data_IF_779446801480
#
_entry.id   IF_779446801480
#
_cell.length_a   1.000
_cell.length_b   1.000
_cell.length_c   1.000
_cell.angle_alpha   90.00
_cell.angle_beta   90.00
_cell.angle_gamma   90.00
#
_symmetry.space_group_name_H-M   'P 1'
#
loop_
_entity.id
_entity.type
_entity.pdbx_description
1 polymer ?
#
# COMPACT_ATOMS: atom_id res chain seq x y z
N UNK A 1 -13.07 -3.50 -17.53
CA UNK A 1 -11.74 -2.48 -18.65
C UNK A 1 -12.77 -1.77 -19.64
N UNK A 2 -13.37 -1.98 -19.92
CA UNK A 2 -14.03 -0.85 -20.80
C UNK A 2 -14.13 0.62 -20.38
N UNK A 3 -14.63 1.08 -18.69
CA UNK A 3 -14.65 2.11 -18.42
C UNK A 3 -13.60 2.90 -18.22
N UNK A 4 -12.25 2.30 -17.98
CA UNK A 4 -10.86 2.75 -17.65
C UNK A 4 -10.34 3.41 -19.09
N UNK A 5 -10.27 3.01 -20.19
CA UNK A 5 -9.95 3.64 -21.20
C UNK A 5 -9.33 5.26 -21.28
N UNK A 6 -10.37 5.84 -20.95
CA UNK A 6 -10.71 7.16 -20.89
C UNK A 6 -9.35 7.79 -19.51
N UNK A 7 -9.37 7.49 -18.94
CA UNK A 7 -8.93 7.60 -17.29
C UNK A 7 -7.52 7.24 -17.02
N UNK A 8 -7.15 6.76 -17.78
CA UNK A 8 -5.39 6.19 -18.09
C UNK A 8 -4.46 6.78 -18.60
N UNK A 9 -4.15 7.89 -18.52
CA UNK A 9 -3.18 9.04 -18.70
C UNK A 9 -1.64 8.52 -18.48
N UNK A 10 -0.56 9.22 -19.31
CA UNK A 10 0.40 8.85 -19.39
C UNK A 10 1.00 9.72 -17.91
N UNK A 11 0.66 10.23 -17.47
CA UNK A 11 0.57 10.87 -15.73
C UNK A 11 0.42 9.24 -14.89
N UNK A 12 -0.99 8.22 -15.04
CA UNK A 12 -1.38 7.97 -14.13
C UNK A 12 -0.51 6.31 -14.45
N UNK A 13 0.22 6.61 -15.79
CA UNK A 13 1.19 4.63 -15.20
C UNK A 13 2.68 5.41 -15.18
N UNK A 14 2.85 6.32 -15.21
CA UNK A 14 4.08 7.38 -14.03
C UNK A 14 3.56 6.89 -12.98
N UNK A 15 2.31 7.65 -12.41
CA UNK A 15 2.33 7.65 -10.73
C UNK A 15 2.33 5.94 -10.74
N UNK A 16 1.94 4.94 -11.12
CA UNK A 16 2.01 3.56 -11.21
C UNK A 16 3.19 3.32 -10.79
N UNK A 17 3.92 3.06 -11.77
CA UNK A 17 5.23 3.06 -11.67
C UNK A 17 6.20 3.84 -10.24
N UNK A 18 6.10 4.77 -10.23
CA UNK A 18 6.63 5.31 -8.91
C UNK A 18 6.06 4.78 -7.89
N UNK A 19 5.11 4.14 -7.72
CA UNK A 19 4.15 3.76 -6.46
C UNK A 19 4.59 2.74 -6.46
N UNK A 20 5.18 1.49 -7.15
CA UNK A 20 5.05 0.02 -7.37
C UNK A 20 6.54 -0.19 -7.35
N UNK A 21 7.32 0.73 -7.55
CA UNK A 21 8.84 1.52 -7.25
C UNK A 21 8.94 1.58 -5.55
N UNK A 22 8.03 2.27 -5.20
CA UNK A 22 8.08 2.89 -3.74
C UNK A 22 8.02 1.41 -2.95
N UNK A 23 7.22 0.64 -3.62
CA UNK A 23 6.32 -0.38 -2.76
C UNK A 23 7.59 -1.36 -2.79
N UNK A 24 8.48 -1.83 -3.49
CA UNK A 24 9.47 -2.59 -4.05
C UNK A 24 10.49 -2.66 -2.74
N UNK A 25 10.80 -1.34 -2.64
CA UNK A 25 12.09 -0.73 -1.69
C UNK A 25 11.15 -1.06 -0.02
N UNK A 26 10.35 -1.00 0.33
CA UNK A 26 9.54 -0.64 1.63
C UNK A 26 9.36 -2.48 1.79
N UNK A 27 8.39 -2.98 0.91
CA UNK A 27 7.55 -4.31 1.20
C UNK A 27 8.81 -4.94 1.99
N UNK A 28 9.57 -5.76 1.13
CA UNK A 28 10.77 -7.02 1.43
C UNK A 28 11.60 -6.35 2.92
N UNK A 29 12.10 -5.64 3.41
CA UNK A 29 12.32 -4.90 4.55
C UNK A 29 11.69 -5.03 5.47
N UNK A 30 10.09 -4.74 5.67
CA UNK A 30 8.88 -4.71 6.43
C UNK A 30 8.75 -6.32 6.44
N UNK A 31 8.68 -6.58 5.56
CA UNK A 31 8.96 -8.45 6.05
C UNK A 31 9.84 -8.94 6.50
N UNK A 32 10.71 -8.69 6.11
CA UNK A 32 12.19 -9.14 6.80
C UNK A 32 12.56 -8.91 9.01
N UNK A 33 11.74 -7.43 8.54
CA UNK A 33 12.13 -7.04 9.97
C UNK A 33 10.94 -7.92 11.21
N UNK A 34 9.47 -7.71 10.35
CA UNK A 34 8.32 -8.92 11.20
C UNK A 34 9.12 -9.93 11.81
N UNK A 35 9.49 -11.01 10.12
CA UNK A 35 10.31 -12.21 10.61
C UNK A 35 11.21 -12.03 11.47
N UNK A 36 11.93 -11.45 11.33
CA UNK A 36 13.86 -11.35 12.11
C UNK A 36 13.47 -11.13 13.82
N UNK A 37 12.07 -10.29 13.96
CA UNK A 37 11.82 -10.36 15.61
C UNK A 37 10.95 -11.45 16.09
N UNK A 38 10.77 -12.03 15.42
CA UNK A 38 9.62 -13.52 15.80
C UNK A 38 10.71 -14.46 16.59
N UNK A 39 10.51 -15.16 17.65
CA UNK A 39 11.41 -16.26 18.06
C UNK A 39 10.90 -17.24 17.20
N UNK A 40 11.71 -17.84 17.15
CA UNK A 40 12.28 -19.07 16.13
C UNK A 40 11.64 -20.07 16.01
N UNK A 41 10.71 -20.68 16.96
CA UNK A 41 9.84 -21.60 17.25
C UNK A 41 8.11 -20.86 16.93
N UNK A 42 8.44 -19.43 16.57
CA UNK A 42 7.06 -18.72 16.21
C UNK A 42 7.08 -18.59 14.66
N UNK A 43 8.11 -18.57 14.12
CA UNK A 43 8.55 -17.85 12.72
C UNK A 43 7.20 -18.18 11.88
N UNK A 44 6.60 -19.59 11.69
CA UNK A 44 5.94 -19.43 11.11
C UNK A 44 4.28 -19.12 11.06
N UNK A 45 4.26 -19.20 12.49
CA UNK A 45 2.71 -18.38 13.25
C UNK A 45 2.92 -16.52 12.96
N UNK A 46 4.22 -16.04 12.77
CA UNK A 46 4.55 -14.38 12.34
C UNK A 46 4.32 -14.53 10.93
N UNK A 47 4.85 -15.44 10.18
CA UNK A 47 4.40 -15.51 8.47
C UNK A 47 2.85 -15.31 8.44
N UNK A 48 2.36 -16.47 9.22
CA UNK A 48 0.88 -16.63 9.10
C UNK A 48 0.51 -15.21 9.15
N UNK A 49 1.11 -14.10 10.43
CA UNK A 49 -0.17 -13.48 10.65
C UNK A 49 -0.05 -12.28 9.92
N UNK A 50 1.25 -11.98 9.47
CA UNK A 50 2.04 -11.41 8.37
C UNK A 50 0.99 -11.56 6.88
N UNK A 51 1.25 -12.26 6.55
CA UNK A 51 0.11 -12.75 5.54
C UNK A 51 -1.30 -12.25 5.55
N UNK A 52 -1.81 -13.05 6.51
CA UNK A 52 -3.18 -12.37 7.02
C UNK A 52 -3.36 -10.90 6.84
N UNK A 53 -2.52 -9.87 7.77
CA UNK A 53 -2.89 -8.70 7.85
C UNK A 53 -2.80 -8.02 6.50
N UNK A 54 -2.06 -8.74 5.50
CA UNK A 54 -1.66 -8.18 4.06
C UNK A 54 -2.96 -8.30 3.57
N UNK A 55 -3.47 -9.73 3.14
CA UNK A 55 -4.39 -10.04 2.30
C UNK A 55 -5.66 -9.28 2.94
N UNK A 56 -6.02 -9.04 4.21
CA UNK A 56 -7.23 -8.29 4.61
C UNK A 56 -7.21 -6.96 4.41
N UNK A 57 -5.86 -6.26 4.08
CA UNK A 57 -5.59 -4.99 3.56
C UNK A 57 -5.46 -4.90 2.67
N UNK A 58 -5.74 -5.68 1.59
CA UNK A 58 -6.04 -5.66 0.22
C UNK A 58 -7.17 -5.90 -0.49
N UNK A 59 -8.14 -7.45 0.65
CA UNK A 59 -9.42 -6.98 0.74
C UNK A 59 -10.34 -5.86 1.14
N UNK A 60 -9.45 -4.85 2.12
CA UNK A 60 -10.56 -3.93 2.40
C UNK A 60 -10.09 -2.62 1.20
N UNK A 61 -9.04 -2.49 0.74
CA UNK A 61 -8.53 -1.87 -0.88
C UNK A 61 -9.50 -2.21 -1.53
N UNK A 62 -9.73 -3.35 -2.18
CA UNK A 62 -10.71 -3.79 -3.07
C UNK A 62 -12.71 -3.17 -2.46
N UNK A 63 -12.62 -3.59 -1.86
CA UNK A 63 -13.74 -3.25 -0.65
C UNK A 63 -14.00 -1.35 -1.52
N UNK A 64 -13.20 -0.59 -0.45
CA UNK A 64 -12.93 1.15 -0.86
C UNK A 64 -12.72 1.43 -2.16
N UNK A 65 -12.10 0.45 -2.76
CA UNK A 65 -12.09 1.14 -4.31
C UNK A 65 -13.39 0.66 -5.01
N UNK A 66 -14.31 -0.43 -4.63
CA UNK A 66 -15.61 -0.86 -4.76
C UNK A 66 -16.89 0.54 -4.53
N UNK A 67 -16.41 1.20 -3.82
CA UNK A 67 -17.42 2.48 -2.85
C UNK A 67 -17.01 3.66 -3.48
N UNK A 68 -15.58 3.68 -4.29
CA UNK A 68 -15.49 5.05 -4.65
C UNK A 68 -15.97 4.87 -6.11
N UNK A 69 -15.64 3.94 -6.69
CA UNK A 69 -16.13 3.62 -8.10
C UNK A 69 -17.98 3.75 -8.16
N UNK A 70 -18.66 3.87 -6.81
CA UNK A 70 -19.85 3.85 -6.65
C UNK A 70 -20.28 5.30 -6.37
N UNK A 71 -19.68 6.04 -5.80
CA UNK A 71 -19.61 7.18 -5.22
C UNK A 71 -19.10 8.64 -5.30
N UNK A 72 -17.94 8.79 -6.41
CA UNK A 72 -17.36 9.64 -6.41
C UNK A 72 -17.21 10.32 -7.82
N UNK A 73 -17.58 11.47 -8.38
CA UNK A 73 -17.14 11.61 -10.24
C UNK A 73 -16.13 11.21 -10.70
N UNK A 74 -14.93 10.89 -9.56
CA UNK A 74 -13.35 11.04 -10.30
C UNK A 74 -12.79 10.19 -9.34
N UNK A 75 -13.73 8.65 -9.71
CA UNK A 75 -13.01 7.48 -8.42
C UNK A 75 -11.32 7.23 -8.26
N UNK A 76 -10.78 7.45 -9.96
CA UNK A 76 -9.29 7.10 -9.81
C UNK A 76 -8.48 8.24 -9.37
N UNK A 77 -8.99 9.40 -9.44
CA UNK A 77 -8.10 10.85 -8.92
C UNK A 77 -8.06 10.38 -6.97
N UNK A 78 -9.35 10.17 -7.02
CA UNK A 78 -9.31 10.44 -5.31
C UNK A 78 -9.07 9.07 -5.02
N UNK A 79 -8.70 7.68 -5.13
CA UNK A 79 -7.88 6.73 -4.78
C UNK A 79 -6.98 7.35 -5.17
N UNK A 80 -6.17 7.79 -5.66
CA UNK A 80 -4.78 8.27 -6.05
C UNK A 80 -4.09 9.23 -5.06
N UNK A 81 -5.23 9.91 -4.77
CA UNK A 81 -5.16 11.28 -3.76
C UNK A 81 -4.85 10.50 -2.43
N UNK A 82 -6.33 9.39 -1.82
CA UNK A 82 -6.62 9.11 -0.58
C UNK A 82 -5.08 7.93 -0.44
N UNK A 83 -4.02 7.28 -1.65
CA UNK A 83 -2.97 6.66 -1.36
C UNK A 83 -2.08 7.14 -0.86
N UNK A 84 -1.74 8.18 -1.70
CA UNK A 84 -0.85 9.32 -1.79
C UNK A 84 -0.33 9.69 -0.48
N UNK A 85 -1.81 10.28 0.30
CA UNK A 85 -1.63 11.12 1.48
C UNK A 85 -1.37 10.16 2.55
N UNK A 86 -2.20 8.52 1.98
CA UNK A 86 -2.05 7.69 3.93
C UNK A 86 -0.49 7.26 3.68
N UNK A 87 0.30 7.13 2.47
CA UNK A 87 1.95 6.45 2.36
C UNK A 87 2.95 7.86 2.53
N UNK A 88 2.17 8.67 2.44
CA UNK A 88 2.64 10.56 3.00
C UNK A 88 2.94 10.49 4.15
N UNK A 89 1.81 10.14 5.29
CA UNK A 89 1.69 10.08 6.61
C UNK A 89 2.27 9.40 7.13
N UNK A 90 2.63 7.94 6.71
CA UNK A 90 3.10 6.72 7.23
C UNK A 90 4.94 7.35 7.07
N UNK A 91 5.16 8.02 5.53
CA UNK A 91 6.46 8.17 5.54
C UNK A 91 6.95 9.21 7.14
N UNK A 92 6.50 10.21 6.77
CA UNK A 92 6.25 11.55 8.13
C UNK A 92 6.13 10.66 9.52
N UNK A 93 5.29 10.17 9.73
CA UNK A 93 5.59 9.04 10.54
C UNK A 93 7.02 7.99 11.22
N UNK A 94 7.46 7.23 10.20
CA UNK A 94 8.80 6.94 10.45
C UNK A 94 9.38 7.57 10.27
N UNK A 95 9.89 9.07 9.79
CA UNK A 95 11.03 9.98 9.38
C UNK A 95 11.09 10.42 10.82
N UNK A 96 9.92 11.20 11.42
CA UNK A 96 10.13 11.33 12.87
C UNK A 96 10.61 10.48 13.82
N UNK A 97 10.42 9.18 13.59
CA UNK A 97 10.89 8.02 14.80
C UNK A 97 12.21 7.23 14.15
N UNK A 98 13.17 7.81 13.02
CA UNK A 98 14.29 7.72 12.72
C UNK A 98 15.40 8.10 13.36
N UNK A 99 16.19 7.36 14.44
CA UNK A 99 17.01 8.08 15.21
C UNK A 99 17.75 9.01 14.46
N UNK A 100 18.26 10.43 15.24
CA UNK A 100 19.19 10.94 14.41
C UNK A 100 20.01 10.61 14.66
N UNK A 101 21.02 10.14 13.47
CA UNK A 101 22.68 9.60 13.80
C UNK A 101 23.46 10.97 14.90
#
# INVERSE_FOLDING_TARGET
>A
MLFLRESITPLVIIAMAVWAGGAAFVVPPMTATVLHNAPLSMAATASAVHTTLRQLGALIGVALTGLAFTLVASPLVTLMLVSALIHMLLALMIWRRLPTK
#
